data_IF_169826155369
#
_entry.id   IF_169826155369
#
_cell.length_a   1.000
_cell.length_b   1.000
_cell.length_c   1.000
_cell.angle_alpha   90.00
_cell.angle_beta   90.00
_cell.angle_gamma   90.00
#
_symmetry.space_group_name_H-M   'P 1'
#
loop_
_entity.id
_entity.type
_entity.pdbx_description
1 polymer ?
#
# COMPACT_ATOMS: atom_id res chain seq x y z
N UNK A 1 59.40 2.13 -2.28
CA UNK A 1 58.15 3.08 -2.90
C UNK A 1 57.34 3.73 -1.41
N UNK A 2 57.74 4.97 -1.58
CA UNK A 2 56.62 5.53 -0.59
C UNK A 2 55.62 6.22 -0.93
N UNK A 3 54.12 5.30 -0.72
CA UNK A 3 53.00 5.56 -1.27
C UNK A 3 52.66 7.16 -0.26
N UNK A 4 52.65 8.33 -1.03
CA UNK A 4 52.09 8.91 -0.06
C UNK A 4 50.22 8.98 0.37
N UNK A 5 50.66 9.14 0.78
CA UNK A 5 48.63 8.93 2.25
C UNK A 5 48.56 10.41 2.22
N UNK A 6 47.57 10.55 1.51
CA UNK A 6 47.17 12.23 1.67
C UNK A 6 45.96 11.13 2.84
N UNK A 7 46.27 11.72 3.80
CA UNK A 7 45.26 12.25 5.47
C UNK A 7 44.84 13.05 5.52
N UNK A 8 43.24 13.12 5.67
CA UNK A 8 42.53 14.32 6.16
C UNK A 8 42.29 13.94 7.54
N UNK A 9 42.24 14.91 8.89
CA UNK A 9 41.84 14.99 9.60
C UNK A 9 40.28 15.21 10.01
N UNK A 10 39.89 13.68 10.48
CA UNK A 10 37.99 13.77 10.52
C UNK A 10 38.10 13.65 12.13
N UNK A 11 37.04 14.96 12.02
CA UNK A 11 36.91 15.00 13.27
C UNK A 11 35.14 14.75 13.44
N UNK A 12 35.07 13.64 14.76
CA UNK A 12 33.32 13.20 15.04
C UNK A 12 33.36 13.21 16.86
N UNK A 13 32.12 13.27 17.01
CA UNK A 13 31.66 13.48 18.45
C UNK A 13 31.11 12.11 18.83
N UNK A 14 31.49 11.48 19.48
CA UNK A 14 31.00 10.27 19.98
C UNK A 14 29.60 10.54 20.66
N UNK A 15 28.65 9.57 20.47
CA UNK A 15 27.08 9.90 20.43
C UNK A 15 26.46 9.88 22.05
N UNK A 16 27.05 9.37 22.87
CA UNK A 16 27.08 8.93 24.07
C UNK A 16 27.69 10.34 25.10
N UNK A 17 29.21 10.35 25.06
CA UNK A 17 29.84 11.12 25.78
C UNK A 17 30.52 12.62 25.18
N UNK A 18 29.78 12.56 23.54
CA UNK A 18 29.73 14.15 23.41
C UNK A 18 31.66 14.57 22.97
N UNK A 19 32.76 13.44 23.46
CA UNK A 19 33.66 13.86 23.52
C UNK A 19 34.74 14.31 21.68
N UNK A 20 34.93 15.02 21.43
CA UNK A 20 35.37 15.25 20.32
C UNK A 20 36.85 13.88 20.12
N UNK A 21 36.19 12.93 18.88
CA UNK A 21 37.40 12.03 18.58
C UNK A 21 37.93 12.69 17.19
N UNK A 22 39.13 12.24 17.31
CA UNK A 22 39.69 13.16 16.12
C UNK A 22 40.17 11.96 15.80
N UNK A 23 40.28 11.36 14.22
CA UNK A 23 41.03 10.22 13.41
C UNK A 23 41.14 10.45 12.29
N UNK A 24 42.60 10.10 11.85
CA UNK A 24 43.33 10.22 10.67
C UNK A 24 42.97 9.54 9.46
N UNK A 25 41.93 10.19 9.14
CA UNK A 25 40.99 9.18 7.71
C UNK A 25 41.58 9.12 6.11
N UNK A 26 41.69 8.26 5.44
CA UNK A 26 42.37 8.22 4.06
C UNK A 26 41.56 9.07 3.20
N UNK A 27 42.01 9.69 2.48
CA UNK A 27 41.34 10.68 1.38
C UNK A 27 40.26 9.31 0.58
N UNK A 28 40.94 8.60 -0.14
CA UNK A 28 40.35 7.43 -0.38
C UNK A 28 39.08 6.73 0.01
N UNK A 29 38.78 7.34 1.10
CA UNK A 29 37.20 6.88 1.79
C UNK A 29 36.12 7.84 1.05
N UNK A 30 36.41 9.08 0.97
CA UNK A 30 35.49 9.89 0.04
C UNK A 30 35.62 9.61 -1.61
N UNK A 31 36.67 9.30 -1.95
CA UNK A 31 36.72 9.15 -3.01
C UNK A 31 36.11 7.41 -3.75
N UNK A 32 35.51 6.73 -2.76
CA UNK A 32 35.07 5.34 -2.66
C UNK A 32 33.58 5.24 -2.74
N UNK A 33 32.75 6.56 -1.95
CA UNK A 33 31.42 7.27 -2.27
C UNK A 33 30.67 7.51 -3.48
N UNK A 34 31.88 7.93 -4.70
CA UNK A 34 31.49 8.06 -5.74
C UNK A 34 31.43 6.89 -6.60
N UNK A 35 32.18 6.23 -6.09
CA UNK A 35 32.21 5.24 -6.95
C UNK A 35 30.80 3.66 -7.29
N UNK A 36 30.32 4.52 -5.68
CA UNK A 36 29.18 3.19 -6.19
C UNK A 36 27.80 4.32 -7.07
N UNK A 37 27.94 5.80 -7.20
CA UNK A 37 27.24 6.21 -7.98
C UNK A 37 26.94 5.31 -9.86
N UNK A 38 28.42 4.83 -10.06
CA UNK A 38 28.19 3.41 -11.00
C UNK A 38 26.83 2.48 -11.20
N UNK A 39 26.22 2.53 -9.72
CA UNK A 39 24.68 1.51 -9.98
C UNK A 39 23.92 1.58 -10.77
N UNK A 40 23.97 2.74 -11.05
CA UNK A 40 22.79 3.50 -12.48
C UNK A 40 23.27 2.32 -13.51
N UNK A 41 24.59 1.96 -13.72
CA UNK A 41 25.08 1.48 -15.14
C UNK A 41 24.74 0.02 -14.95
N UNK A 42 24.61 -0.63 -13.74
CA UNK A 42 23.49 -2.04 -13.42
C UNK A 42 22.08 -1.73 -13.66
N UNK A 43 21.27 -0.67 -13.08
CA UNK A 43 20.38 -0.66 -13.86
C UNK A 43 19.82 -0.34 -15.43
N UNK A 44 20.90 0.34 -16.31
CA UNK A 44 21.12 0.20 -17.78
C UNK A 44 21.34 -1.22 -18.11
N UNK A 45 22.15 -2.05 -17.58
CA UNK A 45 22.47 -3.08 -18.19
C UNK A 45 21.56 -4.25 -17.75
N UNK A 46 20.39 -3.95 -16.74
CA UNK A 46 19.30 -4.76 -16.65
C UNK A 46 18.58 -4.48 -17.57
N UNK A 47 18.50 -3.60 -17.95
CA UNK A 47 17.24 -2.94 -18.48
C UNK A 47 17.70 -3.18 -20.50
N UNK A 48 18.80 -3.31 -20.48
CA UNK A 48 19.18 -3.41 -21.53
C UNK A 48 19.41 -5.54 -22.10
N UNK A 49 19.43 -6.28 -21.07
CA UNK A 49 19.04 -7.47 -21.11
C UNK A 49 17.82 -8.13 -20.84
N UNK A 50 17.19 -7.34 -20.35
CA UNK A 50 15.88 -7.62 -20.36
C UNK A 50 15.06 -7.90 -22.12
N UNK A 51 14.88 -8.61 -22.20
CA UNK A 51 14.78 -9.47 -23.86
C UNK A 51 13.19 -8.40 -23.98
N UNK A 52 12.34 -8.51 -23.23
CA UNK A 52 10.92 -7.51 -23.42
C UNK A 52 11.19 -5.89 -24.24
N UNK A 53 11.95 -5.69 -24.11
CA UNK A 53 12.92 -4.10 -24.67
C UNK A 53 13.65 -4.29 -26.09
N UNK A 54 14.49 -4.94 -25.81
CA UNK A 54 15.64 -5.36 -26.81
C UNK A 54 14.95 -6.34 -28.02
N UNK A 55 13.39 -6.62 -27.93
CA UNK A 55 12.79 -7.48 -29.09
C UNK A 55 12.60 -6.41 -29.90
N UNK A 56 12.80 -7.06 -31.15
CA UNK A 56 12.82 -6.62 -32.72
C UNK A 56 11.18 -5.84 -32.78
N UNK A 57 10.10 -6.67 -32.47
CA UNK A 57 9.20 -6.49 -32.21
C UNK A 57 8.34 -5.16 -31.18
N UNK A 58 9.15 -4.81 -30.02
CA UNK A 58 9.07 -3.82 -29.25
C UNK A 58 9.99 -2.34 -29.84
N UNK A 59 11.24 -2.42 -30.60
CA UNK A 59 11.53 -1.83 -31.60
C UNK A 59 10.76 -1.20 -32.13
N UNK A 60 10.40 -2.04 -33.25
CA UNK A 60 9.33 -1.48 -34.32
C UNK A 60 8.30 -0.83 -33.96
N UNK A 61 7.22 -1.60 -32.75
CA UNK A 61 6.05 -0.69 -32.29
C UNK A 61 6.67 0.65 -31.89
N UNK A 62 8.19 0.91 -31.28
CA UNK A 62 7.80 2.13 -30.95
C UNK A 62 8.62 3.61 -32.23
N UNK A 63 9.15 3.07 -33.27
CA UNK A 63 9.28 3.23 -34.11
C UNK A 63 8.23 3.98 -34.72
N UNK A 64 7.34 3.13 -35.38
CA UNK A 64 5.88 3.84 -35.35
C UNK A 64 4.92 4.91 -34.90
N UNK A 65 5.58 4.51 -33.24
CA UNK A 65 4.54 5.51 -32.67
C UNK A 65 5.62 6.91 -32.39
N UNK A 66 6.82 6.73 -32.59
CA UNK A 66 7.71 7.89 -32.56
C UNK A 66 8.04 8.44 -31.13
N UNK A 67 8.18 7.16 -30.54
CA UNK A 67 8.01 7.20 -28.87
C UNK A 67 9.79 6.76 -29.00
N UNK A 68 10.55 7.77 -28.27
CA UNK A 68 11.99 7.84 -27.74
C UNK A 68 12.04 6.97 -26.33
N UNK A 69 12.84 5.65 -26.86
CA UNK A 69 12.62 4.57 -25.83
C UNK A 69 13.67 5.07 -24.66
N UNK A 70 13.15 6.29 -23.86
CA UNK A 70 13.80 6.77 -22.40
C UNK A 70 14.16 5.92 -21.65
N UNK A 71 14.74 6.00 -20.36
CA UNK A 71 15.12 5.75 -19.37
C UNK A 71 14.14 6.00 -18.38
N UNK A 72 13.23 6.74 -18.24
CA UNK A 72 12.11 6.81 -17.64
C UNK A 72 10.86 6.59 -17.93
N UNK A 73 10.97 6.15 -19.47
CA UNK A 73 9.58 5.32 -19.75
C UNK A 73 10.01 3.52 -19.73
N UNK A 74 11.30 3.36 -19.48
CA UNK A 74 11.76 1.78 -19.32
C UNK A 74 11.44 1.72 -17.52
N UNK A 75 11.79 2.78 -16.67
CA UNK A 75 11.59 2.30 -14.86
C UNK A 75 9.64 2.75 -15.43
N UNK A 76 9.63 3.45 -15.21
CA UNK A 76 7.80 3.22 -15.73
C UNK A 76 7.21 1.70 -15.89
N UNK A 77 7.34 1.31 -17.12
CA UNK A 77 7.27 0.63 -17.97
C UNK A 77 7.34 -0.88 -16.74
N UNK A 78 8.80 -1.07 -16.38
CA UNK A 78 8.92 -1.94 -15.68
C UNK A 78 8.33 -2.14 -13.73
N UNK A 79 8.40 -0.72 -13.36
CA UNK A 79 7.07 -0.51 -12.03
C UNK A 79 5.84 -1.15 -12.54
N UNK A 80 5.11 -1.28 -13.90
CA UNK A 80 3.91 -1.85 -14.32
C UNK A 80 3.85 -3.17 -13.78
N UNK A 81 5.10 -3.98 -14.91
CA UNK A 81 4.71 -5.07 -14.65
C UNK A 81 5.25 -6.08 -13.88
N UNK A 82 6.56 -6.03 -13.23
CA UNK A 82 6.38 -6.42 -12.01
C UNK A 82 7.07 -5.94 -10.82
N UNK A 83 6.23 -4.97 -9.98
CA UNK A 83 6.46 -3.67 -9.30
C UNK A 83 7.21 -4.74 -8.01
N UNK A 84 6.74 -5.84 -7.78
CA UNK A 84 7.39 -5.93 -5.89
C UNK A 84 8.72 -6.81 -6.29
N UNK A 85 9.23 -7.40 -7.64
CA UNK A 85 10.71 -7.89 -7.61
C UNK A 85 11.71 -6.61 -8.34
N UNK A 86 11.02 -5.75 -8.48
CA UNK A 86 11.77 -4.23 -9.42
C UNK A 86 11.99 -3.46 -7.47
N UNK A 87 11.14 -3.30 -6.74
CA UNK A 87 11.13 -3.01 -6.03
C UNK A 87 12.19 -3.62 -4.79
N UNK A 88 12.05 -4.87 -4.84
CA UNK A 88 12.97 -6.00 -4.06
C UNK A 88 14.13 -5.86 -4.23
N UNK A 89 14.70 -6.04 -5.41
CA UNK A 89 16.07 -6.05 -6.14
C UNK A 89 16.40 -4.62 -5.75
N UNK A 90 15.86 -3.50 -5.78
CA UNK A 90 16.22 -2.20 -5.60
C UNK A 90 16.19 -1.93 -4.13
N UNK A 91 15.79 -2.37 -3.63
CA UNK A 91 15.69 -2.57 -1.32
C UNK A 91 16.73 -3.14 -1.22
N UNK A 92 17.10 -4.43 -1.39
CA UNK A 92 18.36 -5.13 -1.27
C UNK A 92 20.05 -4.74 -1.38
N UNK A 93 19.69 -4.02 -2.91
CA UNK A 93 20.97 -3.24 -3.26
C UNK A 93 20.98 -2.45 -2.56
N UNK A 94 20.26 -1.21 -2.07
CA UNK A 94 20.66 -0.38 -1.34
C UNK A 94 21.08 -0.53 0.03
N UNK A 95 20.28 -1.41 0.78
CA UNK A 95 21.02 -1.99 1.88
C UNK A 95 22.27 -2.81 2.19
N UNK A 96 23.02 -3.31 0.78
CA UNK A 96 24.38 -3.76 1.01
C UNK A 96 25.17 -2.56 0.90
N UNK A 97 24.42 -1.55 0.28
CA UNK A 97 25.83 -0.39 -0.54
C UNK A 97 25.64 0.51 0.76
N UNK A 98 24.42 0.77 1.28
CA UNK A 98 24.45 1.14 2.75
C UNK A 98 25.56 0.96 4.49
N UNK A 99 24.85 -0.12 3.95
CA UNK A 99 25.57 -1.35 5.48
C UNK A 99 27.37 -1.32 4.88
N UNK A 100 27.92 -1.16 3.75
CA UNK A 100 29.12 -1.25 3.56
C UNK A 100 29.71 0.45 3.34
N UNK A 101 28.84 1.01 3.07
CA UNK A 101 28.89 2.90 3.78
C UNK A 101 29.59 3.03 4.88
N UNK A 102 28.27 2.65 5.60
CA UNK A 102 28.19 2.90 7.01
C UNK A 102 29.65 1.97 7.82
N UNK A 103 29.46 0.93 7.06
CA UNK A 103 30.78 0.54 7.98
C UNK A 103 32.30 0.47 7.45
N UNK A 104 32.61 1.33 6.23
CA UNK A 104 33.55 2.27 5.71
C UNK A 104 33.92 3.53 6.64
N UNK A 105 32.53 4.30 7.14
CA UNK A 105 32.56 5.40 7.60
C UNK A 105 33.10 5.12 9.55
N UNK A 106 32.39 4.29 9.51
CA UNK A 106 32.62 3.89 11.50
C UNK A 106 34.06 3.34 11.24
N UNK A 107 34.56 2.85 10.73
CA UNK A 107 35.96 1.60 10.99
C UNK A 107 36.69 2.19 11.55
N UNK A 108 37.34 3.52 11.49
CA UNK A 108 38.23 4.39 11.90
C UNK A 108 38.02 5.23 13.70
N UNK A 109 36.68 5.40 13.77
CA UNK A 109 36.52 6.17 15.09
C UNK A 109 35.53 5.18 16.43
N UNK A 110 35.30 3.88 15.58
CA UNK A 110 34.74 2.84 16.88
C UNK A 110 36.09 2.33 17.91
N UNK A 111 35.97 2.58 18.86
CA UNK A 111 37.07 1.52 19.77
C UNK A 111 36.18 0.20 20.37
N UNK A 112 35.21 0.35 20.48
CA UNK A 112 34.61 -1.10 20.67
C UNK A 112 33.76 -1.03 19.43
N UNK A 113 34.36 -2.77 19.11
CA UNK A 113 34.11 -3.12 17.78
C UNK A 113 32.77 -3.56 17.19
N UNK A 114 31.44 -2.76 17.91
CA UNK A 114 29.89 -3.35 17.65
C UNK A 114 29.55 -2.56 16.01
N UNK A 115 29.71 -1.30 16.19
CA UNK A 115 29.44 -1.20 14.56
C UNK A 115 30.54 -1.13 14.07
N UNK A 116 31.22 -1.43 14.37
CA UNK A 116 32.99 -2.00 13.34
C UNK A 116 32.62 -2.93 12.19
N UNK A 117 31.87 -3.96 13.22
CA UNK A 117 31.36 -5.15 12.26
C UNK A 117 30.45 -4.87 11.11
N UNK A 118 30.45 -5.84 9.63
CA UNK A 118 29.90 -5.70 8.87
C UNK A 118 28.55 -5.95 9.33
N UNK A 119 28.26 -7.06 10.17
CA UNK A 119 26.67 -7.25 10.84
C UNK A 119 26.75 -6.57 11.59
N UNK A 120 26.81 -5.57 12.45
CA UNK A 120 26.36 -4.67 13.15
C UNK A 120 26.05 -3.30 12.16
N UNK A 121 26.89 -3.44 11.27
CA UNK A 121 26.55 -2.50 10.16
C UNK A 121 25.08 -2.55 9.50
N UNK A 122 24.96 -3.90 9.11
CA UNK A 122 23.99 -4.31 8.51
C UNK A 122 22.69 -4.45 9.01
N UNK A 123 22.85 -4.98 10.68
CA UNK A 123 21.69 -4.74 11.52
C UNK A 123 21.23 -3.19 11.61
N UNK A 124 22.24 -2.01 11.94
CA UNK A 124 21.81 -0.78 11.97
C UNK A 124 20.77 0.15 10.77
N UNK A 125 21.43 -0.75 9.34
CA UNK A 125 20.68 -0.04 8.38
C UNK A 125 19.56 -0.85 7.97
N UNK A 126 19.19 -2.13 8.33
CA UNK A 126 18.09 -2.77 8.55
C UNK A 126 16.73 -2.00 9.14
N UNK A 127 17.29 -1.73 10.63
CA UNK A 127 16.14 -0.98 11.59
C UNK A 127 16.31 0.27 10.90
N UNK A 128 17.05 1.39 10.48
CA UNK A 128 16.79 2.55 9.71
C UNK A 128 15.97 2.14 8.62
N UNK A 129 16.55 1.36 8.11
CA UNK A 129 15.66 1.32 6.18
C UNK A 129 13.81 0.78 6.51
N UNK A 130 13.67 0.15 7.79
CA UNK A 130 12.40 -0.01 8.04
C UNK A 130 11.94 1.23 9.43
N UNK A 131 12.57 2.03 9.39
CA UNK A 131 11.98 3.30 10.07
C UNK A 131 11.78 2.93 11.86
N UNK A 132 12.34 1.90 12.39
CA UNK A 132 12.35 1.24 13.50
C UNK A 132 13.24 1.69 14.40
N UNK A 133 14.11 1.75 14.46
CA UNK A 133 15.08 2.79 15.42
C UNK A 133 15.35 2.22 16.69
N UNK A 134 15.61 1.12 17.10
CA UNK A 134 15.69 0.82 18.32
C UNK A 134 16.23 1.84 19.14
N UNK A 135 17.95 2.37 18.25
CA UNK A 135 18.67 3.12 18.83
C UNK A 135 20.01 2.18 19.63
N UNK A 136 20.13 1.35 19.69
CA UNK A 136 20.90 0.17 20.32
C UNK A 136 22.25 0.39 19.98
N UNK A 137 22.46 0.58 18.62
CA UNK A 137 23.71 1.33 17.69
C UNK A 137 23.59 2.56 17.10
N UNK A 138 24.47 3.46 16.67
CA UNK A 138 24.40 4.52 16.74
C UNK A 138 25.77 4.92 16.14
N UNK A 139 25.38 5.97 14.59
CA UNK A 139 26.80 6.25 13.98
C UNK A 139 27.28 7.69 15.22
N UNK A 140 28.81 7.35 14.92
CA UNK A 140 29.28 8.29 15.73
C UNK A 140 30.20 9.50 14.94
N UNK A 141 30.33 9.34 13.41
CA UNK A 141 30.69 9.55 12.28
C UNK A 141 29.94 10.83 11.60
N UNK A 142 29.85 11.90 10.98
CA UNK A 142 29.23 12.64 10.53
C UNK A 142 28.53 12.26 8.71
N UNK A 143 29.75 11.36 8.21
CA UNK A 143 29.36 10.79 7.27
C UNK A 143 28.34 9.02 7.55
N UNK A 144 28.52 8.71 8.58
CA UNK A 144 27.83 7.49 9.06
C UNK A 144 25.98 8.36 9.44
N UNK A 145 25.93 9.20 10.08
CA UNK A 145 24.81 10.01 9.91
C UNK A 145 24.29 10.44 8.83
N UNK A 146 24.80 10.70 7.92
CA UNK A 146 24.43 11.18 6.77
C UNK A 146 24.04 10.17 5.95
N UNK A 147 24.98 8.78 6.15
CA UNK A 147 23.97 7.45 5.27
C UNK A 147 23.18 7.05 5.86
N UNK A 148 22.41 7.08 7.15
CA UNK A 148 21.57 6.81 7.94
C UNK A 148 20.36 7.71 7.73
N UNK A 149 20.58 9.00 7.39
CA UNK A 149 19.47 9.87 7.05
C UNK A 149 18.97 9.61 5.14
N UNK A 150 19.75 9.33 4.68
CA UNK A 150 19.61 8.97 3.44
C UNK A 150 18.93 7.68 3.19
N UNK A 151 19.20 6.66 3.73
CA UNK A 151 18.72 5.27 4.06
C UNK A 151 17.36 5.62 4.74
N UNK A 152 16.92 6.18 5.40
CA UNK A 152 15.65 6.74 5.77
C UNK A 152 14.68 7.23 5.06
N UNK A 153 14.67 8.20 4.07
CA UNK A 153 14.57 8.79 3.54
C UNK A 153 13.91 7.58 1.94
N UNK A 154 14.93 7.36 1.73
CA UNK A 154 14.80 6.05 0.76
C UNK A 154 13.90 4.88 1.12
N UNK A 155 14.04 4.36 2.35
CA UNK A 155 13.04 3.69 2.86
C UNK A 155 11.54 3.95 2.81
N UNK A 156 11.31 5.25 3.08
CA UNK A 156 9.86 5.84 3.40
C UNK A 156 9.33 5.91 2.00
N UNK A 157 10.51 6.04 0.97
CA UNK A 157 10.16 6.11 -0.45
C UNK A 157 9.61 4.96 -0.86
N UNK A 158 10.23 3.71 -0.52
CA UNK A 158 10.37 2.15 -1.22
C UNK A 158 9.05 1.75 -0.18
N UNK A 159 8.61 2.30 1.17
CA UNK A 159 7.28 1.54 2.11
C UNK A 159 5.77 2.23 1.28
N UNK A 160 5.67 3.82 0.85
CA UNK A 160 5.37 4.51 -0.04
C UNK A 160 4.73 3.91 -1.30
N UNK A 161 5.74 3.30 -2.11
CA UNK A 161 5.45 2.96 -3.56
C UNK A 161 4.75 1.37 -3.09
N UNK A 162 5.54 0.59 -2.25
CA UNK A 162 4.99 -0.94 -1.85
C UNK A 162 3.47 -0.95 -1.26
N UNK A 163 3.09 0.81 -0.85
CA UNK A 163 1.37 0.48 -0.67
C UNK A 163 0.77 1.24 -1.90
N UNK A 164 1.44 1.79 -2.53
CA UNK A 164 0.73 1.79 -3.56
C UNK A 164 0.64 0.76 -4.73
N UNK A 165 1.38 0.38 -4.82
CA UNK A 165 1.55 -1.11 -5.75
C UNK A 165 0.42 -2.57 -5.16
N UNK A 166 0.54 -2.23 -3.36
CA UNK A 166 -0.86 -3.21 -3.23
C UNK A 166 -2.14 -2.74 -3.20
N UNK A 167 -2.41 -1.32 -3.07
CA UNK A 167 -3.57 -0.86 -3.14
C UNK A 167 -3.97 -1.20 -4.75
N UNK A 168 -3.00 -1.00 -5.63
CA UNK A 168 -3.69 -1.20 -7.21
C UNK A 168 -3.55 -2.76 -7.29
N UNK A 169 -3.14 -3.83 -6.87
CA UNK A 169 -3.51 -5.19 -6.74
C UNK A 169 -4.61 -5.66 -6.24
N UNK A 170 -5.33 -4.68 -4.91
CA UNK A 170 -6.08 -5.46 -4.43
C UNK A 170 -7.39 -4.27 -4.99
N UNK A 171 -7.23 -3.63 -5.96
CA UNK A 171 -8.47 -3.26 -6.83
C UNK A 171 -8.86 -4.34 -7.24
N UNK A 172 -10.37 -4.88 -6.59
CA UNK A 172 -10.79 -5.81 -7.51
C UNK A 172 -11.19 -5.05 -8.95
N UNK A 173 -10.94 -6.03 -10.05
CA UNK A 173 -11.16 -6.06 -11.28
C UNK A 173 -12.94 -6.03 -11.78
N UNK A 174 -13.26 -5.68 -13.02
CA UNK A 174 -14.48 -5.11 -13.20
C UNK A 174 -15.73 -6.53 -12.92
N UNK A 175 -15.09 -7.77 -13.52
CA UNK A 175 -15.26 -8.49 -13.56
C UNK A 175 -16.09 -9.12 -12.43
N UNK A 176 -14.25 -9.30 -10.75
CA UNK A 176 -14.93 -9.78 -9.96
C UNK A 176 -15.56 -9.04 -9.21
N UNK A 177 -15.66 -7.70 -9.55
CA UNK A 177 -16.61 -6.51 -8.39
C UNK A 177 -17.93 -6.93 -9.29
N UNK A 178 -18.59 -7.39 -10.25
CA UNK A 178 -19.31 -8.03 -10.94
C UNK A 178 -20.02 -8.89 -10.18
N UNK A 179 -19.14 -9.93 -9.81
CA UNK A 179 -19.61 -11.50 -9.28
C UNK A 179 -19.77 -11.26 -7.69
N UNK A 180 -19.23 -10.30 -7.07
CA UNK A 180 -19.07 -9.73 -5.76
C UNK A 180 -20.51 -9.10 -5.63
N UNK A 181 -21.21 -8.35 -5.96
CA UNK A 181 -21.98 -7.64 -6.24
C UNK A 181 -23.44 -8.15 -6.08
N UNK A 182 -23.27 -9.24 -7.23
CA UNK A 182 -24.15 -10.49 -7.18
C UNK A 182 -24.78 -11.64 -6.36
N UNK A 183 -23.22 -11.56 -5.77
CA UNK A 183 -23.21 -12.55 -4.55
C UNK A 183 -23.60 -11.77 -3.07
N UNK A 184 -23.45 -10.46 -2.93
CA UNK A 184 -24.07 -9.31 -2.10
C UNK A 184 -25.40 -9.70 -2.45
N UNK A 185 -26.04 -9.34 -3.62
CA UNK A 185 -27.41 -9.06 -3.79
C UNK A 185 -28.70 -10.13 -3.60
N UNK A 186 -27.76 -11.37 -3.93
CA UNK A 186 -28.49 -13.04 -3.87
C UNK A 186 -28.41 -12.75 -1.91
N UNK A 187 -27.43 -12.63 -1.38
CA UNK A 187 -27.18 -12.88 0.12
C UNK A 187 -28.17 -11.96 0.44
N UNK A 188 -28.51 -10.89 0.00
CA UNK A 188 -29.58 -9.68 0.66
C UNK A 188 -30.98 -9.92 0.68
N UNK A 189 -31.34 -10.67 -0.54
CA UNK A 189 -32.56 -11.23 -1.07
C UNK A 189 -32.83 -12.39 0.12
N UNK A 190 -32.45 -13.41 0.48
CA UNK A 190 -32.39 -14.59 1.06
C UNK A 190 -32.60 -13.79 2.61
N UNK A 191 -31.69 -12.73 2.68
CA UNK A 191 -31.94 -12.25 4.23
C UNK A 191 -33.35 -11.75 4.29
N UNK A 192 -33.51 -11.01 3.22
CA UNK A 192 -35.10 -10.11 3.42
C UNK A 192 -36.48 -10.84 3.33
N UNK A 193 -36.34 -12.28 3.04
CA UNK A 193 -36.98 -13.52 2.54
C UNK A 193 -36.92 -13.78 4.07
N UNK A 194 -36.11 -13.99 4.88
CA UNK A 194 -36.21 -15.01 6.50
C UNK A 194 -36.64 -14.07 7.13
N UNK A 195 -36.40 -12.79 6.98
CA UNK A 195 -36.77 -12.11 7.93
C UNK A 195 -38.41 -11.61 8.06
N UNK A 196 -38.60 -11.84 6.78
CA UNK A 196 -40.34 -11.30 6.81
C UNK A 196 -40.68 -12.75 6.89
N UNK A 197 -40.80 -13.90 6.41
CA UNK A 197 -41.28 -15.41 7.15
C UNK A 197 -40.98 -14.74 8.89
N UNK A 198 -40.31 -14.95 9.39
CA UNK A 198 -39.78 -14.72 10.99
C UNK A 198 -41.05 -13.72 11.92
N UNK A 199 -41.00 -12.36 10.77
CA UNK A 199 -42.49 -11.10 11.25
C UNK A 199 -43.66 -12.02 11.14
N UNK A 200 -43.97 -12.85 9.94
CA UNK A 200 -45.32 -13.55 9.98
C UNK A 200 -45.48 -14.92 10.73
N UNK A 201 -44.41 -15.78 11.14
CA UNK A 201 -44.31 -16.55 11.93
C UNK A 201 -44.54 -16.15 13.68
N UNK A 202 -43.84 -15.30 13.74
CA UNK A 202 -43.79 -14.58 15.38
C UNK A 202 -45.17 -14.10 15.34
N UNK A 203 -45.63 -13.08 14.12
CA UNK A 203 -46.65 -12.82 14.34
C UNK A 203 -48.11 -13.51 14.48
N UNK A 204 -48.05 -14.61 13.74
CA UNK A 204 -49.24 -16.07 13.98
C UNK A 204 -49.12 -16.30 15.40
N UNK A 205 -47.94 -16.74 15.94
CA UNK A 205 -47.64 -17.49 17.45
C UNK A 205 -48.20 -16.11 18.63
N UNK A 206 -48.06 -15.37 18.18
CA UNK A 206 -48.63 -14.08 19.07
C UNK A 206 -50.29 -14.50 19.21
N UNK A 207 -50.99 -14.21 17.82
CA UNK A 207 -52.23 -14.37 17.61
C UNK A 207 -52.64 -15.89 18.42
N UNK A 208 -52.07 -17.08 18.52
CA UNK A 208 -52.42 -18.02 18.99
C UNK A 208 -52.37 -18.31 20.15
N UNK A 209 -51.45 -17.59 20.55
CA UNK A 209 -50.83 -17.52 22.00
C UNK A 209 -52.20 -16.80 23.28
N UNK A 210 -52.69 -15.55 22.60
CA UNK A 210 -53.37 -14.71 23.00
C UNK A 210 -55.45 -14.61 22.84
N UNK A 211 -55.22 -15.36 21.62
CA UNK A 211 -57.17 -15.54 21.26
C UNK A 211 -57.27 -17.37 21.11
N UNK A 212 -56.50 -17.66 21.07
CA UNK A 212 -56.88 -19.34 20.75
C UNK A 212 -56.68 -20.27 21.94
N UNK A 213 -56.16 -19.69 22.68
CA UNK A 213 -55.71 -20.31 24.25
C UNK A 213 -56.81 -20.47 25.03
N UNK A 214 -57.17 -21.11 26.16
CA UNK A 214 -58.17 -21.03 27.51
C UNK A 214 -57.48 -20.48 28.48
N UNK A 215 -55.88 -20.45 28.69
CA UNK A 215 -55.51 -19.78 29.80
C UNK A 215 -53.87 -19.07 28.77
N UNK A 216 -54.50 -17.87 29.21
CA UNK A 216 -53.09 -16.94 28.82
C UNK A 216 -51.96 -16.62 29.58
N UNK A 217 -50.88 -16.92 28.98
CA UNK A 217 -49.69 -16.82 29.60
C UNK A 217 -48.55 -16.27 28.76
N UNK A 218 -48.62 -15.17 30.09
CA UNK A 218 -48.47 -13.64 29.84
C UNK A 218 -46.85 -13.64 29.44
N UNK A 219 -45.80 -13.90 29.92
CA UNK A 219 -44.54 -14.42 30.10
C UNK A 219 -44.22 -14.65 28.35
N UNK A 220 -44.98 -16.02 28.04
CA UNK A 220 -44.81 -16.32 26.42
C UNK A 220 -45.17 -15.51 25.54
N UNK A 221 -45.94 -15.32 25.95
CA UNK A 221 -46.41 -13.68 24.69
C UNK A 221 -45.47 -12.51 24.68
N UNK A 222 -45.08 -12.12 26.13
CA UNK A 222 -44.38 -10.66 26.17
C UNK A 222 -42.40 -11.52 25.13
N UNK A 223 -42.08 -12.62 25.35
CA UNK A 223 -41.21 -13.26 24.90
C UNK A 223 -41.10 -13.11 22.89
N UNK A 224 -42.87 -13.42 22.68
CA UNK A 224 -42.50 -13.30 20.83
C UNK A 224 -43.02 -12.27 20.58
N UNK A 225 -43.60 -11.24 21.49
CA UNK A 225 -43.51 -9.66 21.08
C UNK A 225 -42.16 -8.96 21.10
N UNK A 226 -41.42 -9.54 22.00
CA UNK A 226 -39.86 -9.10 21.53
C UNK A 226 -39.20 -9.24 20.59
N UNK A 227 -39.06 -10.82 20.19
CA UNK A 227 -39.03 -11.25 18.60
C UNK A 227 -39.62 -10.67 17.60
N UNK A 228 -41.09 -10.09 18.22
CA UNK A 228 -41.57 -9.66 16.58
C UNK A 228 -40.88 -8.49 16.29
N UNK A 229 -40.49 -7.90 17.59
CA UNK A 229 -40.53 -6.07 17.26
C UNK A 229 -38.96 -5.78 16.94
N UNK A 230 -37.61 -6.88 17.38
CA UNK A 230 -36.57 -7.03 16.88
C UNK A 230 -36.95 -7.71 15.44
N UNK A 231 -37.77 -8.49 14.60
CA UNK A 231 -37.85 -8.76 13.08
C UNK A 231 -38.56 -7.82 12.82
N UNK A 232 -39.09 -6.70 12.64
CA UNK A 232 -39.66 -5.52 12.27
C UNK A 232 -38.99 -4.57 12.20
N UNK A 233 -38.01 -4.59 13.13
CA UNK A 233 -36.83 -3.70 13.21
C UNK A 233 -35.56 -3.69 12.24
N UNK A 234 -35.22 -5.35 12.32
CA UNK A 234 -34.35 -5.14 10.94
C UNK A 234 -34.71 -5.52 9.63
N UNK A 235 -36.28 -5.43 9.54
CA UNK A 235 -36.90 -5.62 8.17
C UNK A 235 -37.33 -4.01 7.64
N UNK A 236 -37.73 -3.54 8.99
CA UNK A 236 -37.52 -1.98 8.74
C UNK A 236 -36.32 -0.58 8.27
N UNK A 237 -35.59 -1.42 9.40
CA UNK A 237 -34.17 -0.87 8.76
C UNK A 237 -33.52 -1.24 7.33
N UNK A 238 -33.50 -2.62 7.16
CA UNK A 238 -33.61 -3.03 5.78
C UNK A 238 -34.10 -2.15 4.44
N UNK A 239 -35.26 -1.89 4.66
CA UNK A 239 -36.41 -1.55 3.69
C UNK A 239 -35.97 0.08 3.93
N UNK A 240 -36.06 1.03 4.74
CA UNK A 240 -35.60 2.39 5.03
C UNK A 240 -34.01 2.72 4.73
N UNK A 241 -32.95 2.01 4.45
CA UNK A 241 -31.56 1.56 3.71
C UNK A 241 -32.08 1.62 2.41
N UNK A 242 -32.49 0.82 1.67
CA UNK A 242 -32.70 0.64 -0.03
C UNK A 242 -33.49 1.52 -0.02
N UNK A 243 -34.58 2.40 0.45
CA UNK A 243 -35.49 3.66 0.14
C UNK A 243 -34.22 4.73 -0.15
N UNK A 244 -33.54 4.90 1.29
CA UNK A 244 -32.63 6.29 1.17
C UNK A 244 -31.86 5.97 0.46
N UNK A 245 -31.22 4.81 0.01
CA UNK A 245 -30.20 4.77 -0.87
C UNK A 245 -30.50 4.89 -2.30
N UNK A 246 -31.99 4.68 -2.67
CA UNK A 246 -32.85 5.07 -4.15
C UNK A 246 -33.07 6.58 -4.32
N UNK A 247 -33.35 7.06 -3.24
CA UNK A 247 -33.98 9.02 -2.70
C UNK A 247 -31.94 9.10 -3.20
N UNK A 248 -31.12 8.79 -2.30
CA UNK A 248 -29.67 9.58 -2.85
C UNK A 248 -29.45 9.71 -4.34
N UNK A 249 -29.82 7.95 -4.68
CA UNK A 249 -29.45 7.88 -6.24
C UNK A 249 -29.62 8.86 -7.22
N UNK A 250 -31.29 8.90 -6.80
CA UNK A 250 -32.11 9.62 -7.75
C UNK A 250 -31.90 11.06 -7.54
N UNK A 251 -31.19 11.58 -6.49
CA UNK A 251 -30.42 12.91 -6.29
C UNK A 251 -29.54 12.98 -7.08
N UNK A 252 -28.32 12.28 -6.40
CA UNK A 252 -27.42 12.40 -7.28
C UNK A 252 -27.31 12.10 -9.09
N UNK A 253 -28.19 11.22 -9.82
CA UNK A 253 -28.55 11.15 -10.78
C UNK A 253 -29.23 12.53 -11.24
N UNK A 254 -29.95 12.86 -11.05
CA UNK A 254 -31.00 14.43 -11.44
C UNK A 254 -29.75 15.79 -11.00
N UNK A 255 -28.37 15.66 -10.17
CA UNK A 255 -27.61 16.67 -10.09
C UNK A 255 -26.54 16.36 -11.00
N UNK A 256 -26.22 14.93 -11.58
CA UNK A 256 -25.28 14.55 -12.69
C UNK A 256 -26.04 15.52 -14.38
N UNK A 257 -27.25 15.07 -14.37
CA UNK A 257 -28.13 15.14 -15.19
C UNK A 257 -27.96 16.68 -15.73
N UNK A 258 -28.04 17.43 -14.03
CA UNK A 258 -28.05 19.51 -14.19
C UNK A 258 -26.75 20.04 -14.98
N UNK A 259 -25.63 19.10 -14.07
CA UNK A 259 -24.36 19.53 -14.62
C UNK A 259 -23.76 18.59 -15.91
N UNK A 260 -24.53 18.27 -16.57
CA UNK A 260 -24.33 17.73 -17.74
C UNK A 260 -24.94 18.56 -18.85
N UNK A 261 -25.98 18.91 -18.53
CA UNK A 261 -27.09 19.70 -18.88
C UNK A 261 -26.17 21.47 -19.02
N UNK A 262 -25.63 21.90 -18.32
CA UNK A 262 -24.93 23.16 -17.70
C UNK A 262 -23.39 22.88 -18.65
N UNK A 263 -23.31 21.91 -19.32
CA UNK A 263 -21.36 21.63 -19.96
C UNK A 263 -22.09 20.49 -21.45
N UNK A 264 -23.00 20.76 -22.05
CA UNK A 264 -22.97 20.88 -23.27
C UNK A 264 -22.36 19.52 -23.67
N UNK A 265 -22.06 18.10 -22.49
CA UNK A 265 -22.02 16.71 -23.40
C UNK A 265 -23.21 15.71 -23.36
N UNK A 266 -22.82 15.40 -24.31
CA UNK A 266 -24.09 14.01 -24.56
C UNK A 266 -24.14 12.97 -23.65
N UNK A 267 -25.46 12.59 -23.38
CA UNK A 267 -25.02 11.48 -21.88
C UNK A 267 -25.06 10.06 -22.96
N UNK A 268 -23.94 9.44 -22.62
CA UNK A 268 -23.40 8.26 -22.69
C UNK A 268 -24.44 7.18 -21.79
N UNK A 269 -25.34 6.78 -22.69
CA UNK A 269 -25.64 5.45 -22.04
C UNK A 269 -26.89 5.13 -21.10
N UNK A 270 -28.15 5.42 -20.60
CA UNK A 270 -28.77 5.30 -19.64
C UNK A 270 -29.54 3.86 -19.82
N UNK A 271 -29.27 3.03 -20.38
CA UNK A 271 -29.73 1.57 -20.60
C UNK A 271 -29.20 0.60 -19.81
N UNK A 272 -28.62 0.73 -18.78
CA UNK A 272 -27.93 -0.04 -18.04
C UNK A 272 -28.82 0.18 -16.45
N UNK A 273 -29.02 1.01 -16.28
CA UNK A 273 -29.96 1.29 -14.74
C UNK A 273 -31.40 0.58 -14.60
N UNK A 274 -32.20 0.12 -15.87
CA UNK A 274 -33.36 -0.29 -15.71
C UNK A 274 -33.13 -2.31 -15.55
N UNK A 275 -32.01 -2.39 -15.46
CA UNK A 275 -31.79 -4.01 -15.46
C UNK A 275 -31.33 -4.77 -13.86
N UNK A 276 -31.38 -3.41 -13.02
CA UNK A 276 -31.43 -4.03 -11.61
C UNK A 276 -32.55 -3.90 -10.99
N UNK A 277 -33.44 -3.67 -11.39
CA UNK A 277 -35.00 -3.73 -10.37
C UNK A 277 -35.77 -3.56 -11.34
N UNK A 278 -36.34 -5.05 -12.14
CA UNK A 278 -37.97 -5.33 -12.60
C UNK A 278 -38.74 -5.63 -11.60
N UNK A 279 -39.49 -5.03 -11.23
CA UNK A 279 -40.77 -4.74 -10.07
C UNK A 279 -40.74 -5.07 -8.88
#
# INVERSE_FOLDING_TARGET
TKRCQYVFTWTARLAFTYTPSVADADVDIILSIPMFLRLYLIGRVMLLHSKLFTDASSRSIGALNKINFNTRFVMKTLMTICPGTVLLVFSISSWIIAAWTVHVCERYHDKVEVTSNFLGAMWLISITFLSIGYGDMVPNTYCGKGVCLLTGIMGAGCTALVVAVVARKLELTKAEKHVHNFMMDTQLCKRVKNTAANVLRETWLIYKHTKLVKKVDHAKVRKHQRKFLQAIHQYVFLQHLIFGIFLLLCVLSAFFLIWSFGNGIEPFGLNRLNLIFPF
#
